data_IF_880466934576
#
_entry.id   IF_880466934576
#
_cell.length_a   1.000
_cell.length_b   1.000
_cell.length_c   1.000
_cell.angle_alpha   90.00
_cell.angle_beta   90.00
_cell.angle_gamma   90.00
#
_symmetry.space_group_name_H-M   'P 1'
#
loop_
_entity.id
_entity.type
_entity.pdbx_description
1 polymer ?
#
# COMPACT_ATOMS: atom_id res chain seq x y z
N UNK A 1 19.71 -18.56 -5.65
CA UNK A 1 19.60 -20.23 -5.73
C UNK A 1 18.95 -20.49 -4.22
N UNK A 2 19.29 -20.92 -3.19
CA UNK A 2 18.81 -21.44 -2.15
C UNK A 2 17.28 -21.32 -2.03
N UNK A 3 16.57 -19.63 -2.54
CA UNK A 3 15.51 -19.53 -2.07
C UNK A 3 14.50 -20.17 -3.68
N UNK A 4 15.40 -20.39 -5.02
CA UNK A 4 14.65 -20.61 -5.89
C UNK A 4 14.57 -21.98 -6.32
N UNK A 5 15.85 -22.92 -5.46
CA UNK A 5 15.63 -24.23 -4.93
C UNK A 5 13.89 -24.74 -4.12
N UNK A 6 13.88 -23.63 -2.88
CA UNK A 6 12.86 -24.15 -2.12
C UNK A 6 11.70 -23.65 -2.80
N UNK A 7 11.40 -22.98 -4.14
CA UNK A 7 10.71 -22.65 -4.96
C UNK A 7 9.65 -20.93 -4.70
N UNK A 8 10.79 -20.35 -3.96
CA UNK A 8 10.25 -19.35 -3.78
C UNK A 8 10.28 -18.33 -4.83
N UNK A 9 9.40 -17.16 -5.97
CA UNK A 9 8.75 -16.40 -7.19
C UNK A 9 9.11 -15.26 -6.61
N UNK A 10 9.43 -14.92 -5.42
CA UNK A 10 9.86 -13.15 -5.16
C UNK A 10 10.48 -13.47 -4.09
N UNK A 11 11.52 -12.37 -3.81
CA UNK A 11 12.84 -12.05 -3.29
C UNK A 11 12.35 -10.65 -2.77
N UNK A 12 11.92 -10.92 -1.58
CA UNK A 12 12.41 -9.44 -0.78
C UNK A 12 13.88 -8.67 -0.87
N UNK A 13 13.45 -7.06 -0.57
CA UNK A 13 15.16 -6.40 -0.12
C UNK A 13 14.72 -5.27 0.77
N UNK A 14 14.55 -5.90 1.83
CA UNK A 14 14.67 -4.95 2.92
C UNK A 14 16.24 -4.08 3.38
N UNK A 15 16.32 -3.13 3.13
CA UNK A 15 17.63 -2.45 3.32
C UNK A 15 17.59 -1.72 4.35
N UNK A 16 17.22 -2.32 5.71
CA UNK A 16 17.29 -1.73 6.89
C UNK A 16 18.42 -1.38 7.65
N UNK A 17 19.36 -0.95 6.89
CA UNK A 17 20.67 -0.65 6.84
C UNK A 17 21.64 0.60 6.19
N UNK A 18 20.41 0.68 5.12
CA UNK A 18 20.72 1.39 3.94
C UNK A 18 20.30 3.07 4.44
N UNK A 19 21.37 3.95 4.95
CA UNK A 19 20.53 5.35 5.52
C UNK A 19 21.78 5.91 6.64
N UNK A 20 21.45 6.68 6.91
CA UNK A 20 22.16 8.08 7.98
C UNK A 20 21.80 8.55 9.41
N UNK A 21 22.63 8.56 10.42
CA UNK A 21 22.43 9.36 11.50
C UNK A 21 22.88 11.04 11.63
N UNK A 22 23.91 11.28 10.97
CA UNK A 22 24.31 12.49 10.23
C UNK A 22 24.75 12.67 8.93
N UNK A 23 23.53 13.51 8.27
CA UNK A 23 23.95 13.95 6.51
C UNK A 23 25.55 13.73 6.39
N UNK A 24 26.07 14.40 6.93
CA UNK A 24 28.04 14.85 6.82
C UNK A 24 28.35 13.31 6.08
N UNK A 25 27.91 12.12 7.08
CA UNK A 25 28.10 10.52 6.86
C UNK A 25 27.62 10.36 5.31
N UNK A 26 27.01 10.84 4.88
CA UNK A 26 26.53 10.39 3.40
C UNK A 26 26.25 10.62 2.22
N UNK A 27 26.81 10.19 1.53
CA UNK A 27 26.38 11.16 -0.12
C UNK A 27 25.72 9.83 -0.62
N UNK A 28 24.12 11.10 -0.34
CA UNK A 28 22.76 9.81 -0.70
C UNK A 28 22.80 9.99 -2.39
N UNK A 29 23.19 10.43 -3.25
CA UNK A 29 23.53 10.40 -4.85
C UNK A 29 24.04 8.79 -4.95
N UNK A 30 25.53 9.50 -4.36
CA UNK A 30 26.51 7.71 -4.90
C UNK A 30 26.05 6.83 -3.68
N UNK A 31 25.20 6.55 -2.75
CA UNK A 31 24.53 5.52 -2.45
C UNK A 31 22.99 5.06 -2.87
N UNK A 32 22.61 5.89 -3.82
CA UNK A 32 21.10 5.55 -4.93
C UNK A 32 21.88 4.78 -5.93
N UNK A 33 22.70 4.77 -6.52
CA UNK A 33 23.47 4.89 -7.47
C UNK A 33 24.05 3.18 -7.22
N UNK A 34 24.45 3.15 -5.51
CA UNK A 34 25.70 1.93 -5.47
C UNK A 34 24.45 0.61 -5.12
N UNK A 35 23.02 1.09 -4.45
CA UNK A 35 21.67 0.89 -4.18
C UNK A 35 21.20 0.03 -5.83
N UNK A 36 21.18 1.17 -6.78
CA UNK A 36 20.98 0.73 -8.40
C UNK A 36 21.83 -0.64 -8.89
N UNK A 37 23.28 -0.11 -8.64
CA UNK A 37 23.84 -0.91 -8.71
C UNK A 37 23.61 -2.54 -8.35
N UNK A 38 23.85 -2.53 -7.55
CA UNK A 38 23.33 -4.16 -6.44
C UNK A 38 22.16 -4.78 -6.75
N UNK A 39 20.98 -4.02 -7.08
CA UNK A 39 19.04 -4.84 -7.37
C UNK A 39 19.61 -5.04 -8.88
N UNK A 40 20.44 -3.96 -9.74
CA UNK A 40 20.42 -4.87 -11.30
C UNK A 40 21.39 -5.86 -11.53
N UNK A 41 22.44 -5.96 -10.85
CA UNK A 41 23.19 -7.10 -10.33
C UNK A 41 22.65 -8.46 -9.59
N UNK A 42 21.76 -8.17 -8.96
CA UNK A 42 20.85 -9.28 -8.52
C UNK A 42 19.71 -9.71 -9.77
N UNK A 43 19.52 -8.56 -10.44
CA UNK A 43 18.21 -8.80 -11.84
C UNK A 43 19.10 -9.88 -12.86
N UNK A 44 20.76 -9.43 -12.81
CA UNK A 44 21.07 -9.52 -14.25
C UNK A 44 21.64 -11.48 -13.84
N UNK A 45 21.95 -11.62 -12.27
CA UNK A 45 21.95 -12.85 -12.63
C UNK A 45 20.70 -13.87 -12.40
N UNK A 46 19.70 -13.59 -12.10
CA UNK A 46 18.57 -14.01 -12.11
C UNK A 46 18.11 -14.63 -13.52
N UNK A 47 18.08 -13.42 -14.32
CA UNK A 47 18.31 -13.43 -15.90
C UNK A 47 19.10 -14.51 -16.40
N UNK A 48 20.83 -14.88 -15.91
CA UNK A 48 21.48 -15.42 -16.50
C UNK A 48 21.67 -16.93 -16.27
N UNK A 49 20.73 -17.10 -14.68
CA UNK A 49 20.35 -18.55 -13.97
C UNK A 49 19.38 -19.06 -14.79
N UNK A 50 18.15 -17.96 -15.67
CA UNK A 50 16.86 -18.37 -16.12
C UNK A 50 15.73 -18.48 -14.77
N UNK A 51 16.13 -17.98 -13.83
CA UNK A 51 14.85 -18.03 -12.43
C UNK A 51 14.05 -17.32 -12.87
N UNK A 52 12.48 -17.74 -12.75
CA UNK A 52 11.48 -17.11 -12.20
C UNK A 52 11.08 -16.83 -10.83
N UNK A 53 12.00 -15.69 -10.78
CA UNK A 53 12.10 -14.97 -9.49
C UNK A 53 11.93 -13.22 -10.14
N UNK A 54 11.61 -12.78 -9.35
CA UNK A 54 11.26 -11.22 -8.92
C UNK A 54 11.61 -10.58 -7.74
N UNK A 55 12.09 -9.35 -7.86
CA UNK A 55 12.22 -8.76 -6.87
C UNK A 55 11.55 -7.33 -6.00
N UNK A 56 11.48 -7.55 -4.53
CA UNK A 56 10.42 -6.75 -4.28
C UNK A 56 11.26 -5.48 -3.26
N UNK A 57 11.08 -4.84 -3.24
CA UNK A 57 11.67 -3.49 -2.21
C UNK A 57 10.73 -3.29 -1.03
N UNK A 58 11.48 -3.59 0.21
CA UNK A 58 10.88 -2.93 1.28
C UNK A 58 10.81 -1.57 1.74
N UNK A 59 9.92 -0.73 1.37
CA UNK A 59 10.38 0.41 2.28
C UNK A 59 10.30 0.92 3.39
N UNK A 60 11.15 1.51 4.54
CA UNK A 60 11.31 1.93 5.97
C UNK A 60 11.46 3.22 6.22
N UNK A 61 11.16 4.12 6.97
CA UNK A 61 11.29 5.33 7.13
C UNK A 61 12.38 5.61 8.01
N UNK A 62 12.49 4.80 9.17
CA UNK A 62 13.55 4.65 9.74
C UNK A 62 13.61 3.61 10.61
N UNK A 63 14.53 3.51 11.79
CA UNK A 63 14.73 2.12 12.67
C UNK A 63 15.45 0.78 12.01
N UNK A 64 16.63 0.76 12.02
CA UNK A 64 17.54 1.04 12.73
C UNK A 64 18.30 2.11 12.53
N UNK A 65 18.41 2.87 11.39
CA UNK A 65 19.09 3.84 11.19
C UNK A 65 18.07 5.07 11.73
N UNK A 66 18.78 6.67 11.77
CA UNK A 66 17.90 7.26 11.90
C UNK A 66 17.21 7.88 10.67
N UNK A 67 17.25 7.72 9.48
CA UNK A 67 16.88 8.07 8.10
C UNK A 67 17.12 7.04 7.29
N UNK A 68 16.40 6.21 7.00
CA UNK A 68 16.47 5.05 5.69
C UNK A 68 16.32 5.61 4.13
N UNK A 69 17.06 5.65 3.79
CA UNK A 69 17.21 5.62 1.65
C UNK A 69 15.78 4.62 1.44
N UNK A 70 14.59 5.19 0.65
CA UNK A 70 13.76 4.59 -0.13
C UNK A 70 12.83 4.66 1.52
N UNK A 71 12.35 5.75 1.79
CA UNK A 71 11.37 5.89 3.29
C UNK A 71 9.95 5.64 2.83
N UNK A 72 9.73 5.62 1.87
CA UNK A 72 8.32 5.30 1.71
C UNK A 72 7.68 4.57 0.57
N UNK A 73 7.01 3.87 0.09
CA UNK A 73 6.14 3.38 -1.22
C UNK A 73 6.67 4.32 -2.66
N UNK A 74 6.33 5.63 -2.01
CA UNK A 74 6.86 6.44 -3.26
C UNK A 74 8.13 6.98 -3.32
N UNK A 75 8.72 7.14 -2.79
CA UNK A 75 10.37 6.99 -3.12
C UNK A 75 11.00 5.73 -3.46
N UNK A 76 10.59 4.67 -3.09
CA UNK A 76 10.70 3.11 -3.87
C UNK A 76 10.32 2.79 -5.22
N UNK A 77 9.07 3.08 -5.55
CA UNK A 77 8.41 3.80 -6.90
C UNK A 77 9.58 3.95 -7.91
N UNK A 78 9.75 5.20 -7.53
CA UNK A 78 10.58 6.35 -8.37
C UNK A 78 11.94 5.87 -8.89
N UNK A 79 12.39 5.48 -7.62
CA UNK A 79 14.06 4.35 -7.69
C UNK A 79 13.80 3.22 -8.90
N UNK A 80 12.56 2.17 -8.33
CA UNK A 80 12.57 1.54 -9.36
C UNK A 80 12.85 1.51 -10.73
N UNK A 81 11.83 2.89 -10.92
CA UNK A 81 12.15 3.60 -12.58
C UNK A 81 13.29 3.46 -13.19
N UNK A 82 14.32 3.99 -12.77
CA UNK A 82 15.24 4.41 -12.90
C UNK A 82 16.18 2.89 -12.95
N UNK A 83 16.09 1.98 -12.77
CA UNK A 83 16.42 0.41 -12.59
C UNK A 83 16.94 -0.06 -14.26
N UNK A 84 17.73 -0.80 -14.37
CA UNK A 84 17.93 -1.30 -16.09
C UNK A 84 16.90 -2.33 -16.33
N UNK A 85 16.32 -3.54 -15.04
CA UNK A 85 15.02 -3.68 -14.97
C UNK A 85 13.60 -3.45 -14.47
N UNK A 86 12.96 -2.55 -14.23
CA UNK A 86 12.41 -1.88 -13.40
C UNK A 86 11.28 -3.14 -13.35
N UNK A 87 10.87 -3.69 -14.87
CA UNK A 87 9.64 -4.86 -14.42
C UNK A 87 9.68 -5.87 -13.63
N UNK A 88 11.20 -6.20 -13.37
CA UNK A 88 11.95 -7.27 -12.57
C UNK A 88 11.70 -7.03 -10.66
N UNK A 89 11.05 -5.40 -10.83
CA UNK A 89 11.45 -5.28 -9.31
C UNK A 89 10.07 -4.53 -9.11
N UNK A 90 9.20 -4.41 -7.84
CA UNK A 90 8.20 -4.15 -7.42
C UNK A 90 8.27 -4.24 -5.71
N UNK A 91 7.54 -3.86 -5.34
CA UNK A 91 7.84 -3.75 -3.80
C UNK A 91 7.12 -4.54 -2.93
N UNK A 92 7.38 -4.57 -1.44
CA UNK A 92 7.03 -5.10 -0.42
C UNK A 92 6.59 -3.91 0.45
N UNK A 93 5.54 -3.24 0.47
CA UNK A 93 5.10 -2.37 1.22
C UNK A 93 4.57 -3.20 2.46
N UNK A 94 5.17 -2.60 3.68
CA UNK A 94 4.32 -2.86 5.10
C UNK A 94 3.55 -1.65 6.10
N UNK A 95 2.46 -2.24 6.29
CA UNK A 95 1.01 -1.28 7.19
C UNK A 95 2.37 -0.67 8.27
N UNK A 96 2.90 -1.37 8.89
CA UNK A 96 3.61 -0.67 10.29
C UNK A 96 4.25 0.79 9.54
N UNK A 97 4.99 0.53 8.55
CA UNK A 97 6.22 1.17 8.16
C UNK A 97 5.52 2.74 7.73
N UNK A 98 4.77 2.67 6.35
CA UNK A 98 3.63 3.58 6.13
C UNK A 98 3.40 4.37 7.25
N UNK A 99 3.06 3.65 8.24
CA UNK A 99 1.99 4.13 9.09
C UNK A 99 3.25 4.97 10.24
N UNK A 100 4.26 4.68 10.21
CA UNK A 100 5.32 4.64 11.18
C UNK A 100 5.67 6.15 10.77
N UNK A 101 5.33 7.06 9.87
CA UNK A 101 5.45 7.89 8.78
C UNK A 101 3.93 8.85 9.06
N UNK A 102 3.03 8.55 9.29
CA UNK A 102 1.68 9.15 9.61
C UNK A 102 1.39 8.77 8.26
N UNK A 103 1.42 7.83 7.31
CA UNK A 103 0.65 8.25 5.88
C UNK A 103 -0.26 7.12 5.83
N UNK A 104 -1.16 7.12 4.95
CA UNK A 104 -2.20 5.82 4.71
C UNK A 104 -1.54 5.37 3.63
N UNK A 105 -1.87 3.40 4.52
CA UNK A 105 -1.22 2.33 4.12
C UNK A 105 -2.23 2.30 2.94
N UNK A 106 -3.50 1.87 3.28
CA UNK A 106 -4.45 2.01 1.95
C UNK A 106 -3.78 2.69 0.39
N UNK A 107 -3.51 3.86 0.69
CA UNK A 107 -3.40 4.66 -0.16
C UNK A 107 -2.15 4.40 -0.72
N UNK A 108 -1.05 3.82 -0.51
CA UNK A 108 0.05 3.07 -0.26
C UNK A 108 -0.15 2.21 -1.43
N UNK A 109 -0.04 1.17 -0.95
CA UNK A 109 -0.86 0.18 -1.81
C UNK A 109 -1.84 0.21 -2.92
N UNK A 110 -2.66 1.40 -2.82
CA UNK A 110 -2.90 1.66 -4.30
C UNK A 110 -2.59 2.45 -5.05
N UNK A 111 -1.65 2.59 -4.64
CA UNK A 111 -0.32 3.37 -6.00
C UNK A 111 -0.01 2.50 -6.29
N UNK A 112 0.53 1.10 -5.64
CA UNK A 112 1.76 0.39 -6.00
C UNK A 112 0.99 -0.45 -7.01
N UNK A 113 -0.19 -0.85 -6.69
CA UNK A 113 -1.47 -1.50 -7.24
C UNK A 113 -1.44 -1.29 -8.76
N UNK A 114 -1.49 0.17 -8.70
CA UNK A 114 -1.62 1.37 -10.20
C UNK A 114 -0.58 1.56 -10.97
N UNK A 115 0.60 1.32 -10.26
CA UNK A 115 1.61 0.80 -11.23
C UNK A 115 2.26 -0.37 -11.58
N UNK A 116 1.33 -1.41 -11.23
CA UNK A 116 1.56 -2.78 -11.12
C UNK A 116 2.68 -3.37 -10.43
N UNK A 117 3.18 -2.87 -9.55
CA UNK A 117 4.45 -2.79 -8.93
C UNK A 117 3.93 -3.78 -7.35
N UNK A 118 2.58 -4.00 -6.87
CA UNK A 118 2.36 -4.57 -5.55
C UNK A 118 2.73 -6.49 -6.05
N UNK A 119 4.09 -6.45 -5.74
CA UNK A 119 4.52 -8.00 -5.87
C UNK A 119 4.91 -8.71 -4.59
N UNK A 120 4.28 -8.07 -3.75
CA UNK A 120 4.28 -8.67 -2.40
C UNK A 120 3.31 -7.94 -0.92
N UNK A 121 3.26 -8.18 0.13
CA UNK A 121 2.72 -6.94 1.16
C UNK A 121 3.22 -8.00 2.69
N UNK A 122 3.38 -6.62 3.50
CA UNK A 122 3.79 -7.14 4.68
C UNK A 122 2.80 -6.90 5.67
N UNK A 123 1.73 -7.42 6.61
CA UNK A 123 0.39 -7.11 6.88
C UNK A 123 0.85 -7.10 8.71
N UNK A 124 1.08 -6.39 9.33
CA UNK A 124 0.88 -5.74 10.82
C UNK A 124 0.19 -4.35 11.35
N UNK A 125 0.56 -4.38 12.30
CA UNK A 125 -0.30 -3.16 12.88
C UNK A 125 0.51 -2.13 13.68
N UNK A 126 0.22 -0.55 13.67
CA UNK A 126 1.26 0.35 14.38
C UNK A 126 0.61 1.38 14.83
N UNK A 127 1.01 2.00 15.89
CA UNK A 127 0.60 3.37 16.26
C UNK A 127 1.42 4.68 15.81
N UNK A 128 0.91 5.44 15.12
CA UNK A 128 1.95 6.62 13.96
C UNK A 128 3.09 7.16 14.62
N UNK A 129 3.91 7.61 14.76
CA UNK A 129 5.23 8.50 14.88
C UNK A 129 5.98 7.27 16.09
N UNK A 130 5.76 6.26 15.97
CA UNK A 130 6.73 5.31 16.95
C UNK A 130 8.00 4.47 16.71
N UNK A 131 8.50 3.84 17.32
CA UNK A 131 9.37 2.34 16.96
C UNK A 131 8.45 1.37 16.56
N UNK A 132 8.70 1.46 15.22
CA UNK A 132 8.17 -0.36 14.93
C UNK A 132 7.58 -1.11 15.93
N UNK A 133 6.54 -1.41 15.80
CA UNK A 133 5.33 -2.36 17.14
C UNK A 133 5.17 -3.25 16.19
N UNK A 134 5.81 -4.15 15.22
CA UNK A 134 5.08 -4.96 14.19
C UNK A 134 3.61 -5.88 15.53
N UNK A 135 2.97 -5.03 15.49
CA UNK A 135 1.59 -5.59 16.04
C UNK A 135 0.81 -6.69 15.29
N UNK A 136 0.53 -7.68 15.78
CA UNK A 136 -0.44 -8.65 15.36
C UNK A 136 -1.64 -7.80 14.04
N UNK A 137 -1.64 -8.14 12.67
CA UNK A 137 -2.28 -7.41 12.10
C UNK A 137 -3.80 -6.81 12.45
N UNK A 138 -4.58 -5.71 12.64
CA UNK A 138 -5.52 -5.39 13.12
C UNK A 138 -6.19 -5.25 14.31
N UNK A 139 -4.33 -4.75 15.09
CA UNK A 139 -4.78 -4.88 16.69
C UNK A 139 -4.95 -3.30 16.54
N UNK A 140 -4.38 -2.36 15.76
CA UNK A 140 -4.24 -1.11 15.57
C UNK A 140 -5.11 -0.39 14.63
N UNK A 141 -5.69 0.82 14.31
CA UNK A 141 -5.63 1.27 12.82
C UNK A 141 -6.99 -0.31 12.15
N UNK A 142 -8.08 -0.74 12.54
CA UNK A 142 -8.82 -1.39 12.34
C UNK A 142 -9.83 -0.96 10.70
N UNK A 143 -9.80 0.39 10.99
CA UNK A 143 -10.39 0.64 9.69
C UNK A 143 -9.73 1.01 8.55
N UNK A 144 -8.01 0.83 8.70
CA UNK A 144 -7.29 1.33 7.96
C UNK A 144 -7.24 -0.21 6.92
N UNK A 145 -7.17 -1.12 7.90
CA UNK A 145 -7.08 -2.55 7.95
C UNK A 145 -8.08 -3.07 7.11
N UNK A 146 -9.21 -2.39 7.69
CA UNK A 146 -10.45 -2.88 6.22
C UNK A 146 -10.44 -2.50 5.40
N UNK A 147 -9.72 -0.81 5.02
CA UNK A 147 -9.56 -0.29 3.80
C UNK A 147 -8.83 -1.27 2.93
N UNK A 148 -7.77 -1.64 3.46
CA UNK A 148 -6.55 -2.69 2.78
C UNK A 148 -7.12 -4.32 2.54
N UNK A 149 -7.51 -4.19 3.34
CA UNK A 149 -8.42 -5.72 2.67
C UNK A 149 -9.09 -5.99 1.77
N UNK A 150 -10.14 -4.64 2.20
CA UNK A 150 -11.17 -4.51 0.79
C UNK A 150 -10.46 -4.37 -0.63
N UNK A 151 -9.43 -3.45 -0.92
CA UNK A 151 -8.69 -2.46 -1.73
C UNK A 151 -8.23 -4.20 -2.07
N UNK A 152 -7.40 -4.76 -1.72
CA UNK A 152 -6.47 -6.31 -1.94
C UNK A 152 -7.72 -7.23 -2.88
N UNK A 153 -8.58 -7.29 -1.94
CA UNK A 153 -9.88 -8.19 -2.29
C UNK A 153 -10.53 -7.78 -3.87
N UNK A 154 -11.60 -6.46 -3.63
CA UNK A 154 -11.73 -5.85 -4.62
C UNK A 154 -10.92 -6.05 -6.34
N UNK A 155 -9.14 -5.86 -6.00
CA UNK A 155 -8.43 -5.64 -6.78
C UNK A 155 -8.26 -7.36 -7.84
N UNK A 156 -8.78 -8.32 -7.02
CA UNK A 156 -8.88 -9.54 -6.83
C UNK A 156 -6.86 -10.24 -7.28
N UNK A 157 -6.30 -9.01 -6.09
CA UNK A 157 -4.96 -9.32 -6.15
C UNK A 157 -4.53 -10.84 -5.19
N UNK A 158 -3.38 -11.33 -6.19
CA UNK A 158 -3.53 -13.14 -5.94
C UNK A 158 -2.08 -13.57 -4.94
N UNK A 159 -1.52 -12.09 -4.67
CA UNK A 159 -0.52 -12.00 -3.69
C UNK A 159 -0.37 -13.14 -2.50
N UNK A 160 0.62 -13.54 -1.62
CA UNK A 160 0.89 -13.74 -0.41
C UNK A 160 -0.10 -12.74 0.44
N UNK A 161 -0.60 -12.78 1.25
CA UNK A 161 -1.10 -12.31 2.84
C UNK A 161 0.04 -12.40 3.90
N UNK A 162 1.09 -11.94 3.39
CA UNK A 162 2.17 -12.34 4.49
C UNK A 162 1.99 -11.43 5.97
N UNK A 163 1.98 -11.94 6.89
CA UNK A 163 2.21 -11.20 8.18
C UNK A 163 3.34 -11.30 9.08
N UNK A 164 3.79 -9.84 8.72
CA UNK A 164 5.46 -9.58 9.13
C UNK A 164 5.08 -9.03 10.63
N UNK A 165 5.09 -9.89 11.36
CA UNK A 165 4.31 -9.33 13.17
C UNK A 165 5.27 -10.30 14.02
N UNK A 166 5.13 -9.20 14.96
CA UNK A 166 5.94 -10.22 16.62
C UNK A 166 4.76 -10.30 17.71
N UNK A 167 4.44 -11.46 18.09
CA UNK A 167 3.38 -11.59 19.11
C UNK A 167 3.52 -10.93 20.49
N UNK A 168 3.35 -10.71 21.11
CA UNK A 168 3.67 -9.77 22.23
C UNK A 168 5.20 -10.41 23.21
N UNK A 169 5.75 -9.77 23.60
CA UNK A 169 7.18 -9.96 24.27
C UNK A 169 6.20 -10.42 25.77
N UNK A 170 5.34 -9.98 26.18
CA UNK A 170 4.51 -10.91 27.40
C UNK A 170 3.95 -12.10 27.07
N UNK A 171 3.66 -12.83 25.89
CA UNK A 171 2.95 -13.91 25.38
C UNK A 171 4.09 -15.04 25.81
N UNK A 172 3.41 -16.82 25.94
CA UNK A 172 4.36 -17.44 26.33
C UNK A 172 4.11 -18.46 24.80
N UNK A 173 4.55 -19.61 24.77
CA UNK A 173 4.45 -20.35 23.92
C UNK A 173 3.02 -20.93 22.83
N UNK A 174 1.70 -20.50 23.93
CA UNK A 174 0.34 -20.69 23.32
C UNK A 174 -0.02 -19.48 22.79
N UNK A 175 0.45 -18.28 23.38
CA UNK A 175 -0.44 -16.98 23.25
C UNK A 175 0.45 -16.77 21.57
N UNK A 176 1.79 -16.69 21.20
CA UNK A 176 2.16 -16.76 20.19
C UNK A 176 1.59 -17.88 18.92
N UNK A 177 1.07 -18.74 19.53
CA UNK A 177 -0.06 -19.52 18.27
C UNK A 177 -1.35 -18.35 18.04
N UNK A 178 -1.82 -17.98 19.36
CA UNK A 178 -3.55 -17.22 19.58
C UNK A 178 -2.70 -15.96 18.41
N UNK A 179 -1.44 -15.78 18.56
CA UNK A 179 -0.96 -14.70 17.60
C UNK A 179 -1.18 -14.69 16.23
N UNK A 180 -0.50 -15.66 16.04
CA UNK A 180 -0.70 -16.45 14.65
C UNK A 180 -2.42 -16.79 14.25
N UNK A 181 -2.90 -17.35 14.63
CA UNK A 181 -4.46 -17.31 14.55
C UNK A 181 -4.56 -16.06 14.36
N UNK A 182 -5.21 -15.25 14.65
CA UNK A 182 -4.76 -13.81 15.31
C UNK A 182 -5.46 -13.19 13.75
N UNK A 183 -3.95 -13.28 12.98
CA UNK A 183 -3.80 -12.22 12.52
C UNK A 183 -4.47 -13.10 10.57
N UNK A 184 -4.45 -14.15 10.74
CA UNK A 184 -5.18 -14.59 9.65
C UNK A 184 -6.55 -14.35 10.27
N UNK A 185 -7.44 -14.58 11.32
CA UNK A 185 -8.72 -14.56 11.53
C UNK A 185 -8.93 -13.21 11.37
N UNK A 186 -8.23 -12.14 11.91
CA UNK A 186 -8.53 -10.51 11.39
C UNK A 186 -8.99 -10.54 10.13
N UNK A 187 -7.41 -10.87 9.16
CA UNK A 187 -8.16 -10.57 7.68
C UNK A 187 -9.17 -11.34 7.10
N UNK A 188 -9.51 -12.38 7.62
CA UNK A 188 -10.39 -13.11 7.30
C UNK A 188 -11.89 -12.62 7.70
N UNK A 189 -12.23 -12.19 8.82
CA UNK A 189 -13.12 -11.59 8.87
C UNK A 189 -13.69 -9.96 8.26
N UNK A 190 -12.27 -8.96 8.06
CA UNK A 190 -12.14 -8.17 6.93
C UNK A 190 -12.63 -8.24 6.00
N UNK A 191 -12.31 -9.49 5.09
CA UNK A 191 -12.67 -9.93 3.65
C UNK A 191 -13.85 -9.72 3.61
N UNK A 192 -14.91 -10.78 4.94
CA UNK A 192 -16.22 -11.12 4.87
C UNK A 192 -17.12 -9.36 5.01
N UNK A 193 -16.36 -8.72 5.66
CA UNK A 193 -17.09 -7.25 5.47
C UNK A 193 -16.87 -6.44 4.68
N UNK A 194 -16.11 -6.93 3.79
CA UNK A 194 -15.66 -6.35 2.57
C UNK A 194 -16.51 -6.90 1.37
N UNK A 195 -16.90 -8.54 1.58
CA UNK A 195 -18.10 -8.69 0.84
C UNK A 195 -19.51 -8.01 0.88
N UNK A 196 -19.43 -7.91 2.35
CA UNK A 196 -20.92 -7.63 2.74
C UNK A 196 -20.89 -6.17 2.87
N UNK A 197 -19.89 -5.12 2.34
CA UNK A 197 -19.98 -3.89 1.68
C UNK A 197 -20.29 -3.95 0.28
N UNK A 198 -19.72 -4.31 -0.40
CA UNK A 198 -20.24 -4.83 -1.86
C UNK A 198 -21.60 -4.82 -2.08
N UNK A 199 -22.51 -5.56 -0.99
CA UNK A 199 -23.83 -6.21 -1.02
C UNK A 199 -24.68 -5.49 -0.32
N UNK A 200 -24.65 -4.57 0.32
CA UNK A 200 -25.61 -3.59 1.37
C UNK A 200 -25.45 -2.74 0.09
N UNK A 201 -27.30 -2.64 0.30
CA UNK A 201 -27.85 -1.25 -0.66
C UNK A 201 -28.17 -0.32 -0.38
N UNK A 202 -28.10 -0.24 0.93
CA UNK A 202 -27.82 1.26 1.43
C UNK A 202 -26.69 1.75 1.60
N UNK A 203 -24.80 1.07 1.83
CA UNK A 203 -23.83 1.44 0.97
C UNK A 203 -23.44 1.88 -0.22
N UNK A 204 -24.37 0.99 -1.17
CA UNK A 204 -24.69 1.03 -2.75
C UNK A 204 -25.37 3.04 -3.12
N UNK A 205 -26.36 3.09 -2.44
CA UNK A 205 -26.70 4.45 -2.32
C UNK A 205 -25.75 5.53 -1.84
N UNK A 206 -25.13 5.50 -0.86
CA UNK A 206 -24.57 6.39 -0.17
C UNK A 206 -23.20 6.44 -1.27
N UNK A 207 -22.78 5.63 -1.65
CA UNK A 207 -21.71 5.73 -2.63
C UNK A 207 -22.19 6.24 -4.18
N UNK A 208 -23.47 6.15 -4.32
CA UNK A 208 -24.08 6.78 -5.62
C UNK A 208 -23.90 8.37 -5.42
N UNK A 209 -24.30 8.62 -3.72
CA UNK A 209 -24.93 9.94 -3.55
C UNK A 209 -22.83 10.62 -3.48
N UNK A 210 -22.69 9.73 -2.97
CA UNK A 210 -20.85 10.01 -3.08
C UNK A 210 -20.30 10.07 -4.66
N UNK A 211 -20.52 9.69 -5.26
CA UNK A 211 -20.03 9.94 -6.95
C UNK A 211 -19.14 9.34 -7.17
N UNK A 212 -18.62 8.22 -6.25
CA UNK A 212 -17.57 7.27 -6.71
C UNK A 212 -17.01 7.03 -7.79
N UNK A 213 -18.42 6.74 -8.44
CA UNK A 213 -18.33 6.13 -9.68
C UNK A 213 -18.05 7.10 -11.06
N UNK A 214 -18.07 8.80 -10.79
CA UNK A 214 -18.22 8.94 -11.38
C UNK A 214 -16.67 9.46 -11.78
N UNK A 215 -15.53 9.18 -10.77
CA UNK A 215 -14.15 9.56 -10.81
C UNK A 215 -13.46 8.44 -11.64
N UNK A 216 -13.72 7.48 -12.11
CA UNK A 216 -13.98 6.52 -13.10
C UNK A 216 -14.01 7.65 -14.79
N UNK A 217 -14.91 8.26 -14.69
CA UNK A 217 -15.17 8.83 -16.08
C UNK A 217 -13.95 9.73 -16.51
N UNK A 218 -13.31 9.59 -17.30
CA UNK A 218 -12.44 10.82 -18.19
C UNK A 218 -12.42 12.39 -18.15
N UNK A 219 -12.12 13.01 -17.40
CA UNK A 219 -12.33 14.48 -17.36
C UNK A 219 -12.88 15.35 -18.45
N UNK A 220 -11.86 14.81 -19.27
CA UNK A 220 -11.75 15.63 -20.90
C UNK A 220 -11.09 14.57 -21.59
N UNK A 221 -10.88 14.23 -22.56
CA UNK A 221 -10.27 13.60 -23.99
C UNK A 221 -9.50 14.24 -25.29
N UNK A 222 -10.38 16.15 -25.12
CA UNK A 222 -9.64 16.67 -26.63
C UNK A 222 -8.56 17.17 -26.20
N UNK A 223 -7.10 17.20 -26.27
CA UNK A 223 -6.26 18.56 -25.94
C UNK A 223 -5.71 19.20 -27.26
N UNK A 224 -6.57 19.04 -28.19
CA UNK A 224 -6.24 19.99 -29.62
C UNK A 224 -7.05 21.61 -28.54
N UNK A 225 -6.14 22.65 -29.48
CA UNK A 225 -6.53 23.94 -28.89
C UNK A 225 -8.12 24.16 -29.18
N UNK A 226 -8.97 23.76 -30.15
CA UNK A 226 -10.20 23.67 -30.86
C UNK A 226 -10.99 23.19 -29.31
N UNK A 227 -10.37 21.25 -28.46
CA UNK A 227 -10.96 21.05 -27.68
C UNK A 227 -10.71 21.63 -26.53
N UNK A 228 -9.75 22.58 -26.14
CA UNK A 228 -9.39 23.20 -25.34
C UNK A 228 -10.09 24.53 -24.67
N UNK A 229 -10.43 24.87 -25.86
CA UNK A 229 -11.57 26.06 -26.12
C UNK A 229 -13.08 25.61 -25.78
N UNK A 230 -13.37 24.85 -26.70
CA UNK A 230 -14.49 24.19 -26.13
C UNK A 230 -14.70 23.91 -24.48
N UNK A 231 -13.96 22.73 -24.02
CA UNK A 231 -13.84 22.95 -22.27
C UNK A 231 -13.85 24.36 -21.81
N UNK A 232 -13.10 25.21 -21.88
CA UNK A 232 -13.17 26.69 -21.46
C UNK A 232 -14.48 27.44 -21.66
N UNK A 233 -15.32 27.00 -22.71
CA UNK A 233 -16.80 27.46 -23.34
C UNK A 233 -17.49 26.97 -22.38
N UNK A 234 -17.69 25.48 -21.87
CA UNK A 234 -18.29 24.68 -21.21
C UNK A 234 -18.40 24.94 -19.57
N UNK A 235 -16.93 25.44 -19.15
CA UNK A 235 -16.54 25.40 -18.12
C UNK A 235 -17.44 27.10 -17.70
N UNK A 236 -17.14 28.09 -18.49
CA UNK A 236 -17.81 29.22 -18.28
C UNK A 236 -19.57 29.26 -18.16
N UNK A 237 -20.48 28.36 -18.16
CA UNK A 237 -21.70 27.76 -17.74
C UNK A 237 -21.93 27.07 -16.59
N UNK A 238 -21.09 26.88 -16.16
CA UNK A 238 -20.81 26.21 -14.62
C UNK A 238 -21.35 27.45 -13.70
N UNK A 239 -22.79 26.76 -13.09
CA UNK A 239 -22.81 27.80 -11.49
C UNK A 239 -21.76 27.16 -10.82
N UNK A 240 -20.61 27.92 -10.44
CA UNK A 240 -19.56 27.59 -9.01
C UNK A 240 -20.29 27.26 -7.51
N UNK A 241 -21.40 28.16 -7.60
CA UNK A 241 -22.04 28.82 -6.57
C UNK A 241 -23.22 27.37 -6.13
N UNK A 242 -23.75 27.08 -6.83
CA UNK A 242 -24.72 25.71 -6.92
C UNK A 242 -23.84 24.37 -6.64
N UNK A 243 -22.52 24.31 -7.62
CA UNK A 243 -21.55 23.27 -7.41
C UNK A 243 -20.65 23.42 -5.76
N UNK A 244 -20.36 24.82 -5.07
CA UNK A 244 -19.82 24.57 -3.97
C UNK A 244 -20.90 24.11 -2.70
N UNK A 245 -22.35 24.35 -3.68
CA UNK A 245 -23.42 24.05 -2.15
C UNK A 245 -23.60 22.34 -2.55
N UNK A 246 -23.27 21.64 -3.28
CA UNK A 246 -23.69 20.50 -3.34
C UNK A 246 -23.19 19.60 -1.90
N UNK A 247 -23.96 18.95 -1.28
CA UNK A 247 -23.68 18.02 -0.35
C UNK A 247 -23.01 16.34 -1.06
N UNK A 248 -21.78 16.12 -0.68
CA UNK A 248 -21.92 14.23 -1.41
C UNK A 248 -22.07 12.97 -0.15
N UNK A 249 -22.41 13.36 0.88
CA UNK A 249 -23.08 12.52 1.50
C UNK A 249 -21.96 11.60 2.28
N UNK A 250 -20.56 11.96 2.52
CA UNK A 250 -19.37 11.50 2.91
C UNK A 250 -19.67 10.73 4.62
N UNK A 251 -20.25 11.67 5.41
CA UNK A 251 -20.38 11.33 6.40
C UNK A 251 -21.36 10.15 6.90
N UNK A 252 -21.99 9.84 6.33
CA UNK A 252 -23.61 8.91 5.89
C UNK A 252 -22.45 8.00 5.89
N UNK A 253 -21.87 8.26 4.38
CA UNK A 253 -21.00 6.84 3.69
C UNK A 253 -20.39 5.88 5.00
N UNK A 254 -19.39 6.94 5.34
CA UNK A 254 -18.54 6.76 6.62
C UNK A 254 -19.29 5.88 8.14
N UNK A 255 -20.36 6.25 8.51
CA UNK A 255 -21.06 6.05 9.47
C UNK A 255 -21.35 4.42 8.97
N UNK A 256 -21.88 4.13 7.91
CA UNK A 256 -22.35 3.14 7.45
C UNK A 256 -20.88 2.08 7.64
N UNK A 257 -20.24 2.51 6.90
CA UNK A 257 -18.89 1.46 6.96
C UNK A 257 -18.75 1.09 8.61
N UNK A 258 -19.18 2.06 9.44
CA UNK A 258 -18.42 2.46 11.07
C UNK A 258 -19.39 0.96 11.44
N UNK A 259 -20.68 1.19 11.45
CA UNK A 259 -21.86 0.18 11.71
C UNK A 259 -21.62 -1.14 11.53
N UNK A 260 -21.18 -1.06 10.01
CA UNK A 260 -20.38 -2.52 9.37
C UNK A 260 -19.92 -3.19 10.06
N UNK A 261 -18.49 -2.41 10.33
CA UNK A 261 -17.09 -2.80 10.67
C UNK A 261 -17.80 -3.43 12.78
N UNK A 262 -18.67 -2.65 13.40
CA UNK A 262 -19.08 -3.08 14.73
C UNK A 262 -19.73 -3.88 14.62
N UNK A 263 -20.52 -4.57 13.39
CA UNK A 263 -21.37 -5.87 13.32
C UNK A 263 -22.78 -5.35 13.70
N UNK A 264 -23.45 -3.84 14.13
CA UNK A 264 -24.64 -3.32 14.17
C UNK A 264 -25.67 -3.47 12.75
N UNK A 265 -24.92 -3.55 11.77
CA UNK A 265 -25.59 -4.19 10.13
C UNK A 265 -25.46 -5.54 10.21
#
# INVERSE_FOLDING_TARGET
DLGVELGATVYVMWGGREGVEAEAAIDVAAALDRYAEAVNLCCAHARAQGYDLRFALEPKPNEPRGDLLLPTVGHALAFIDELEWPDMVGLNPEFAHETMSGLSFTHAVAQALWHDKLFHIDLNAQRIGKYDQDFRFGSEGIRDAFYTVKLLEDAGWDGCRHFDAHAYRTEDADGVWDFARGCMRTYLILADKARRFAADPEIAEALAAAQVAALAEPTWSDTSPEGLAALRAEAAGYDVAALAAAGHGHERLDQLVTELLLGAR
#
